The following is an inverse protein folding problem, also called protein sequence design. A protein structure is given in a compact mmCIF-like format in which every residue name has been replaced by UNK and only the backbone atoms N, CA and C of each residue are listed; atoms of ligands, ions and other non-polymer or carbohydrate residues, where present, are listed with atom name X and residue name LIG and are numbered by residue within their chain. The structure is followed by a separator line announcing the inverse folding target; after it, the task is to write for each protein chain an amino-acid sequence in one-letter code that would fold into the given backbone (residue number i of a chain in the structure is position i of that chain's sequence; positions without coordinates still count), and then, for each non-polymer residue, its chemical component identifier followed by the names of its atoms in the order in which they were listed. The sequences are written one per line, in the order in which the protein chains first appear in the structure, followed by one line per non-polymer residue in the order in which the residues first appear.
data_IF_321067026729
#
_entry.id   IF_321067026729
#
_cell.length_a   1.000
_cell.length_b   1.000
_cell.length_c   1.000
_cell.angle_alpha   90.00
_cell.angle_beta   90.00
_cell.angle_gamma   90.00
#
_symmetry.space_group_name_H-M   'P 1'
#
loop_
_entity.id
_entity.type
_entity.pdbx_description
1 polymer ?
#
# COMPACT_ATOMS: atom_id res chain seq x y z
N UNK A 1 -71.67 -29.30 -35.75
CA UNK A 1 -71.16 -28.04 -35.45
C UNK A 1 -71.32 -28.31 -33.76
N UNK A 2 -69.75 -28.45 -33.07
CA UNK A 2 -68.43 -27.48 -33.52
C UNK A 2 -67.46 -28.25 -32.57
N UNK A 3 -66.45 -28.55 -33.36
CA UNK A 3 -64.88 -28.81 -32.78
C UNK A 3 -64.36 -28.18 -31.97
N UNK A 4 -63.49 -28.31 -30.76
CA UNK A 4 -62.73 -27.62 -29.94
C UNK A 4 -61.85 -28.23 -29.61
N UNK A 5 -61.15 -27.58 -30.07
CA UNK A 5 -59.51 -27.33 -30.21
C UNK A 5 -58.81 -27.15 -29.35
N UNK A 6 -58.03 -27.90 -28.64
CA UNK A 6 -57.47 -28.17 -27.14
C UNK A 6 -55.64 -27.53 -28.15
N UNK A 7 -55.56 -25.80 -27.66
CA UNK A 7 -54.34 -25.27 -28.32
C UNK A 7 -52.96 -25.46 -26.52
N UNK A 8 -52.42 -26.64 -26.94
CA UNK A 8 -51.28 -27.39 -25.74
C UNK A 8 -50.50 -25.40 -26.01
N UNK A 9 -50.64 -24.94 -24.98
CA UNK A 9 -49.18 -23.41 -24.69
C UNK A 9 -48.16 -24.16 -24.34
N UNK A 10 -47.37 -24.61 -25.20
CA UNK A 10 -45.51 -24.86 -24.46
C UNK A 10 -44.98 -23.66 -23.89
N UNK A 11 -44.66 -23.37 -23.07
CA UNK A 11 -44.27 -22.54 -22.49
C UNK A 11 -42.88 -22.39 -21.87
N UNK A 12 -41.99 -21.96 -22.74
CA UNK A 12 -40.38 -21.69 -22.80
C UNK A 12 -40.22 -21.15 -21.53
N UNK A 13 -39.48 -21.87 -20.45
CA UNK A 13 -38.71 -21.83 -19.35
C UNK A 13 -37.75 -20.89 -19.37
N UNK A 14 -37.40 -20.15 -19.26
CA UNK A 14 -35.89 -19.43 -19.38
C UNK A 14 -35.45 -19.25 -18.54
N UNK A 15 -34.59 -20.27 -18.06
CA UNK A 15 -33.72 -20.44 -17.36
C UNK A 15 -32.62 -19.63 -17.22
N UNK A 16 -32.90 -18.42 -16.81
CA UNK A 16 -32.02 -17.12 -16.05
C UNK A 16 -31.23 -17.82 -15.23
N UNK A 17 -29.86 -18.29 -15.64
CA UNK A 17 -28.81 -18.25 -15.03
C UNK A 17 -28.09 -17.10 -14.37
N UNK A 18 -28.92 -17.11 -12.79
CA UNK A 18 -27.95 -16.06 -12.05
C UNK A 18 -26.91 -16.37 -11.74
N UNK A 19 -25.85 -15.94 -12.82
CA UNK A 19 -24.15 -16.04 -12.00
C UNK A 19 -23.93 -15.20 -10.91
N UNK A 20 -23.72 -15.83 -9.69
CA UNK A 20 -23.52 -15.44 -8.45
C UNK A 20 -22.09 -14.38 -8.43
N UNK A 21 -22.37 -13.06 -8.27
CA UNK A 21 -21.36 -12.19 -8.37
C UNK A 21 -20.54 -12.30 -7.08
N UNK A 22 -19.22 -13.05 -7.51
CA UNK A 22 -18.49 -13.41 -6.41
C UNK A 22 -18.53 -12.16 -5.27
N UNK A 23 -18.84 -12.73 -4.01
CA UNK A 23 -19.12 -11.57 -3.14
C UNK A 23 -17.78 -11.54 -2.75
N UNK A 24 -16.43 -11.34 -2.75
CA UNK A 24 -15.60 -11.88 -2.38
C UNK A 24 -14.19 -10.93 -2.91
N UNK A 25 -14.19 -9.59 -3.56
CA UNK A 25 -13.84 -8.41 -3.60
C UNK A 25 -12.38 -8.15 -2.07
N UNK A 26 -11.93 -9.31 -2.04
CA UNK A 26 -10.75 -9.04 -1.20
C UNK A 26 -9.46 -7.88 -2.43
N UNK A 27 -8.71 -7.23 -2.02
CA UNK A 27 -7.93 -5.88 -2.47
C UNK A 27 -7.08 -7.24 -3.54
N UNK A 28 -7.02 -6.81 -4.78
CA UNK A 28 -5.91 -7.52 -5.21
C UNK A 28 -4.49 -7.39 -4.65
N UNK A 29 -3.72 -8.70 -5.21
CA UNK A 29 -2.20 -8.85 -4.87
C UNK A 29 -1.63 -7.40 -5.68
N UNK A 30 -1.99 -6.91 -7.11
CA UNK A 30 -1.87 -5.92 -7.88
C UNK A 30 -2.21 -4.62 -7.28
N UNK A 31 -3.10 -4.56 -6.74
CA UNK A 31 -3.74 -3.07 -6.30
C UNK A 31 -2.20 -2.92 -4.54
N UNK A 32 -2.24 -4.04 -4.10
CA UNK A 32 -1.94 -3.86 -2.90
C UNK A 32 -0.28 -3.73 -2.91
N UNK A 33 0.30 -4.24 -4.09
CA UNK A 33 1.54 -3.69 -4.23
C UNK A 33 1.70 -2.31 -4.86
N UNK A 34 1.00 -1.71 -5.82
CA UNK A 34 0.79 -0.88 -6.43
C UNK A 34 0.78 0.25 -5.17
N UNK A 35 -0.22 0.37 -4.29
CA UNK A 35 -0.47 0.84 -3.06
C UNK A 35 0.78 0.95 -2.98
N UNK A 36 1.29 0.12 -2.04
CA UNK A 36 2.52 -0.32 -0.90
C UNK A 36 3.79 0.57 -1.64
N UNK A 37 3.87 0.11 -2.54
CA UNK A 37 5.13 1.33 -3.92
C UNK A 37 5.01 2.92 -3.94
N UNK A 38 3.50 3.40 -3.50
CA UNK A 38 2.88 4.98 -3.59
C UNK A 38 3.11 5.61 -1.77
N UNK A 39 2.98 4.17 -0.84
CA UNK A 39 3.02 4.64 0.23
C UNK A 39 4.40 4.85 0.77
N UNK A 40 5.51 3.88 -0.04
CA UNK A 40 7.19 3.99 0.58
C UNK A 40 7.22 5.01 -0.67
N UNK A 41 6.70 5.58 -1.88
CA UNK A 41 7.80 7.17 -1.86
C UNK A 41 7.11 7.86 -0.91
N UNK A 42 5.37 8.52 -0.67
CA UNK A 42 5.01 9.53 -0.19
C UNK A 42 3.81 9.45 0.57
N UNK A 43 4.07 8.62 1.53
CA UNK A 43 2.31 7.82 2.02
C UNK A 43 1.83 8.84 2.64
N UNK A 44 1.84 9.97 3.46
CA UNK A 44 0.93 10.89 3.17
C UNK A 44 0.01 11.55 2.24
N UNK A 45 0.46 11.75 0.70
CA UNK A 45 -0.45 11.63 -0.25
C UNK A 45 -1.02 10.53 -0.90
N UNK A 46 -0.79 9.37 -0.50
CA UNK A 46 -1.63 8.44 -0.52
C UNK A 46 -2.36 7.99 0.38
N UNK A 47 -2.40 8.56 1.23
CA UNK A 47 -3.48 8.33 2.66
C UNK A 47 -4.17 9.88 2.39
N UNK A 48 -4.34 10.77 1.87
CA UNK A 48 -5.00 12.28 1.62
C UNK A 48 -4.54 12.65 3.12
N UNK A 49 -3.51 12.40 3.55
CA UNK A 49 -3.16 13.14 4.57
C UNK A 49 -2.34 14.25 4.82
N UNK A 50 -2.13 15.40 5.55
CA UNK A 50 -0.95 16.48 6.00
C UNK A 50 0.20 15.86 6.07
N UNK A 51 1.51 16.76 4.70
CA UNK A 51 2.19 16.00 5.40
C UNK A 51 2.74 16.14 6.96
N UNK A 52 3.74 15.28 7.79
CA UNK A 52 4.20 15.78 9.19
C UNK A 52 5.25 17.09 9.10
N UNK A 53 4.89 18.21 10.30
CA UNK A 53 5.92 19.41 10.07
C UNK A 53 7.42 18.81 10.93
N UNK A 54 7.06 18.05 11.86
CA UNK A 54 8.14 17.57 13.16
C UNK A 54 9.16 16.55 12.33
N UNK A 55 10.07 16.72 12.68
CA UNK A 55 11.43 15.98 11.98
C UNK A 55 11.01 14.52 12.43
N UNK A 56 11.33 13.59 11.64
CA UNK A 56 11.10 11.94 11.43
C UNK A 56 12.27 11.82 12.85
N UNK A 57 12.10 10.69 13.93
CA UNK A 57 13.00 10.60 14.99
C UNK A 57 14.63 10.10 15.25
N UNK A 58 14.61 9.21 13.91
CA UNK A 58 15.92 9.07 13.65
C UNK A 58 16.38 9.85 12.29
N UNK A 59 15.65 10.29 11.01
CA UNK A 59 16.32 11.01 10.29
C UNK A 59 17.18 12.09 10.67
N UNK A 60 18.58 12.06 10.41
CA UNK A 60 19.53 12.50 11.34
C UNK A 60 19.81 14.26 11.29
N UNK A 61 19.72 15.11 12.28
CA UNK A 61 19.65 15.96 12.67
C UNK A 61 20.65 16.83 11.57
N UNK A 62 20.76 17.57 10.63
CA UNK A 62 21.22 18.69 9.31
C UNK A 62 21.28 17.38 8.19
N UNK A 63 20.62 17.21 8.19
CA UNK A 63 20.13 15.93 6.73
C UNK A 63 19.99 17.11 5.92
N UNK A 64 19.55 16.69 4.60
CA UNK A 64 19.08 17.76 3.35
C UNK A 64 17.69 17.98 3.82
N UNK A 65 16.77 17.08 4.20
CA UNK A 65 14.75 17.09 3.96
C UNK A 65 14.48 16.96 5.98
N UNK A 66 15.35 17.10 6.76
CA UNK A 66 15.35 17.52 7.96
C UNK A 66 14.12 19.03 8.34
N UNK A 67 12.88 17.70 8.89
CA UNK A 67 11.57 18.85 9.12
C UNK A 67 11.08 19.70 7.72
N UNK A 68 11.71 19.18 6.91
CA UNK A 68 11.26 19.65 5.42
C UNK A 68 10.00 18.74 4.66
N UNK A 69 9.01 19.38 4.87
CA UNK A 69 7.85 18.95 4.41
C UNK A 69 7.36 17.48 4.25
N UNK A 70 7.56 16.96 5.08
CA UNK A 70 7.51 15.50 5.29
C UNK A 70 8.22 14.66 4.39
N UNK A 71 9.71 15.02 3.58
CA UNK A 71 10.44 14.71 2.93
C UNK A 71 11.50 13.64 3.48
N UNK A 72 11.78 13.93 4.90
CA UNK A 72 12.47 12.81 5.75
C UNK A 72 11.61 11.63 6.73
N UNK A 73 10.41 11.78 6.45
CA UNK A 73 9.20 10.81 6.37
C UNK A 73 9.10 9.60 5.22
N UNK A 74 9.28 9.82 4.40
CA UNK A 74 9.42 9.19 3.39
C UNK A 74 10.41 7.68 3.53
N UNK A 75 9.75 6.68 3.07
CA UNK A 75 10.45 5.53 3.34
C UNK A 75 11.69 5.31 2.54
N UNK A 76 11.66 5.76 1.67
CA UNK A 76 12.49 5.84 0.16
C UNK A 76 14.26 6.66 0.90
N UNK A 77 13.79 7.51 1.34
CA UNK A 77 14.58 8.88 1.41
C UNK A 77 15.77 8.01 2.50
N UNK A 78 15.45 6.84 3.50
CA UNK A 78 16.55 6.13 4.09
C UNK A 78 16.52 5.05 3.55
N UNK A 79 15.44 4.20 2.89
CA UNK A 79 15.79 3.50 2.41
C UNK A 79 15.85 2.97 0.77
N UNK A 80 16.46 4.13 0.27
CA UNK A 80 16.65 4.13 -1.06
C UNK A 80 15.05 3.84 -1.89
N UNK A 81 14.80 4.30 -3.12
CA UNK A 81 13.85 3.62 -4.16
C UNK A 81 13.94 2.62 -4.50
N UNK A 82 15.04 2.19 -4.85
CA UNK A 82 15.71 1.06 -5.04
C UNK A 82 15.60 -0.49 -4.00
N UNK A 83 15.24 -0.10 -2.97
CA UNK A 83 15.22 -1.07 -1.42
C UNK A 83 16.57 -1.04 -0.81
N UNK A 84 17.47 -0.64 -1.64
CA UNK A 84 19.01 -0.95 -1.27
C UNK A 84 19.91 0.07 -0.44
N UNK A 85 19.28 1.13 0.14
CA UNK A 85 19.60 2.23 0.74
C UNK A 85 20.89 3.02 0.66
N UNK A 86 21.87 2.76 1.24
CA UNK A 86 23.44 3.04 1.30
C UNK A 86 24.30 2.18 0.14
N UNK A 87 23.46 1.00 0.02
CA UNK A 87 24.66 0.27 -1.47
C UNK A 87 23.99 0.38 -2.21
N UNK A 88 22.65 1.27 -2.53
CA UNK A 88 21.97 1.23 -4.21
C UNK A 88 22.24 2.90 -4.40
N UNK A 89 21.11 3.05 -5.07
CA UNK A 89 21.24 4.63 -6.11
C UNK A 89 21.31 5.52 -4.73
N UNK A 90 21.00 5.51 -3.77
CA UNK A 90 21.14 6.28 -2.47
C UNK A 90 22.44 6.71 -1.70
N UNK A 91 23.44 5.59 -2.34
CA UNK A 91 24.59 5.39 -1.71
C UNK A 91 25.36 6.79 -1.51
N UNK A 92 25.44 7.58 -2.91
CA UNK A 92 25.74 8.59 -3.32
C UNK A 92 24.91 9.44 -3.63
N UNK A 93 25.62 11.29 -3.82
CA UNK A 93 24.50 12.36 -4.00
C UNK A 93 23.35 12.70 -3.30
N UNK A 94 22.55 13.65 -3.33
CA UNK A 94 21.94 14.78 -2.61
C UNK A 94 21.16 13.78 -1.78
N UNK A 95 20.63 12.40 -1.51
CA UNK A 95 19.94 11.95 -1.33
C UNK A 95 20.60 10.52 -0.32
N UNK A 96 21.96 10.88 -0.02
CA UNK A 96 23.18 9.95 0.28
C UNK A 96 22.15 10.25 1.95
N UNK A 97 22.11 8.97 3.06
CA UNK A 97 21.85 8.69 4.36
C UNK A 97 22.60 8.02 4.87
N UNK A 98 23.11 6.84 4.33
CA UNK A 98 24.19 5.98 4.98
C UNK A 98 23.29 4.63 5.44
N UNK A 99 21.48 4.46 5.70
CA UNK A 99 20.79 4.24 6.28
C UNK A 99 20.97 2.92 5.14
N UNK A 100 20.70 1.60 5.68
CA UNK A 100 20.58 0.10 5.08
C UNK A 100 19.23 0.21 4.16
N UNK A 101 19.47 -0.69 3.28
CA UNK A 101 18.40 -0.89 2.43
C UNK A 101 17.34 -2.02 3.63
N UNK A 102 16.04 -2.20 2.92
CA UNK A 102 15.19 -3.12 3.59
C UNK A 102 14.83 -5.06 2.65
N UNK A 103 15.78 -5.27 1.71
CA UNK A 103 15.62 -6.49 1.04
C UNK A 103 16.17 -8.07 1.95
N UNK A 104 16.74 -7.56 3.03
CA UNK A 104 16.61 -8.52 4.05
C UNK A 104 15.87 -8.57 5.00
N UNK A 105 14.14 -8.03 4.77
CA UNK A 105 12.92 -8.39 5.13
C UNK A 105 11.92 -8.63 4.62
N UNK A 106 12.42 -9.37 2.91
CA UNK A 106 11.69 -9.82 2.44
C UNK A 106 11.41 -11.51 3.25
N UNK A 107 9.81 -11.40 3.43
CA UNK A 107 9.50 -12.68 3.51
C UNK A 107 8.83 -12.69 5.24
N UNK A 108 9.68 -11.74 5.52
CA UNK A 108 8.83 -11.38 7.05
C UNK A 108 7.71 -11.10 7.05
N UNK A 109 6.94 -11.66 8.81
CA UNK A 109 5.57 -11.82 8.56
C UNK A 109 5.00 -9.80 8.84
N UNK A 110 3.81 -9.54 8.07
CA UNK A 110 3.19 -8.29 7.94
C UNK A 110 3.56 -7.53 9.47
N UNK A 111 2.67 -8.42 10.38
CA UNK A 111 2.71 -8.10 11.93
C UNK A 111 4.01 -7.67 12.25
N UNK A 112 5.00 -8.23 11.95
CA UNK A 112 6.42 -7.67 12.54
C UNK A 112 6.88 -6.43 11.77
N UNK A 113 7.07 -6.34 10.41
CA UNK A 113 7.16 -5.02 9.73
C UNK A 113 6.11 -4.02 10.14
N UNK A 114 5.02 -4.35 10.32
CA UNK A 114 3.87 -2.77 11.42
C UNK A 114 4.81 -2.50 12.35
N UNK A 115 5.03 -3.22 13.39
CA UNK A 115 5.76 -3.09 14.62
C UNK A 115 7.15 -2.87 14.43
N UNK A 116 8.08 -3.06 13.67
CA UNK A 116 9.07 -1.79 12.99
C UNK A 116 8.93 -0.74 13.13
N UNK A 117 7.65 -0.17 11.86
CA UNK A 117 7.27 0.73 11.81
C UNK A 117 6.70 1.63 12.80
N UNK A 118 5.89 1.26 13.72
CA UNK A 118 5.38 1.63 15.38
C UNK A 118 6.39 2.23 16.17
N UNK A 119 7.33 0.92 15.95
CA UNK A 119 8.50 1.86 17.00
C UNK A 119 9.41 2.88 16.90
N UNK A 120 9.86 3.14 18.43
CA UNK A 120 10.72 4.51 18.69
C UNK A 120 11.26 4.85 17.24
N UNK A 121 12.25 4.10 16.77
CA UNK A 121 13.29 4.31 15.52
C UNK A 121 12.41 4.52 14.19
N UNK A 122 11.57 4.66 13.68
CA UNK A 122 10.31 5.09 12.75
C UNK A 122 9.22 5.87 13.18
N UNK A 123 8.80 5.55 14.04
CA UNK A 123 7.77 6.69 15.13
C UNK A 123 6.14 6.51 14.16
N UNK A 124 6.05 5.94 13.07
CA UNK A 124 4.67 5.99 12.38
C UNK A 124 3.99 5.29 13.51
N UNK A 125 2.09 5.87 13.45
CA UNK A 125 1.12 5.98 13.96
C UNK A 125 0.08 4.74 13.56
N UNK A 126 -0.73 4.64 13.90
CA UNK A 126 -1.92 4.17 13.11
C UNK A 126 -2.94 5.27 12.25
N UNK A 127 -2.82 6.13 12.45
CA UNK A 127 -3.45 7.69 11.63
C UNK A 127 -2.21 7.69 10.26
N UNK A 128 -1.39 7.14 10.88
CA UNK A 128 0.01 7.47 9.34
C UNK A 128 -0.27 6.68 8.63
N UNK A 129 -0.42 5.10 9.08
CA UNK A 129 -0.14 4.07 8.16
C UNK A 129 -0.70 2.49 9.19
N UNK A 130 -1.91 2.28 8.57
CA UNK A 130 -2.67 1.47 9.21
C UNK A 130 -2.46 0.04 8.37
N UNK A 131 -3.18 -1.19 9.40
CA UNK A 131 -2.70 -2.25 9.57
C UNK A 131 -3.37 -2.61 7.78
N UNK A 132 -4.01 -2.29 7.29
CA UNK A 132 -4.03 -2.48 5.64
C UNK A 132 -2.77 -1.97 5.21
N UNK A 133 -1.75 -0.80 5.64
CA UNK A 133 -0.56 -0.47 4.98
C UNK A 133 0.76 -1.68 4.94
#
# INVERSE_FOLDING_TARGET
MKTIATTILTGLLALSLVIPLSAGAGESIEYSIARGGRLYDKWFAENDSDAPTDPHPTYAAKRKYDGKRGGDWRCKECHGWDYLGKDGAYGEGKHKTGFRGIRKAAGMAPEKIAALLRNKVHGYTDSMLSDKD
#
